data_IF_954743491148
#
_entry.id   IF_954743491148
#
_cell.length_a   1.000
_cell.length_b   1.000
_cell.length_c   1.000
_cell.angle_alpha   90.00
_cell.angle_beta   90.00
_cell.angle_gamma   90.00
#
_symmetry.space_group_name_H-M   'P 1'
#
loop_
_entity.id
_entity.type
_entity.pdbx_description
1 polymer ?
#
# COMPACT_ATOMS: atom_id res chain seq x y z
N UNK A 1 -15.56 30.23 15.13
CA UNK A 1 -16.27 30.51 16.71
C UNK A 1 -16.14 29.26 16.41
N UNK A 2 -15.53 28.07 16.13
CA UNK A 2 -14.53 26.92 16.53
C UNK A 2 -13.34 26.36 17.03
N UNK A 3 -12.43 27.15 17.61
CA UNK A 3 -11.48 27.06 18.61
C UNK A 3 -11.74 27.44 19.44
N UNK A 4 -12.94 26.95 20.77
CA UNK A 4 -12.94 27.02 21.77
C UNK A 4 -13.59 25.27 22.31
N UNK A 5 -13.58 24.54 21.48
CA UNK A 5 -13.83 23.24 22.39
C UNK A 5 -12.72 22.09 22.95
N UNK A 6 -11.01 22.53 22.26
CA UNK A 6 -10.52 22.04 22.96
C UNK A 6 -9.35 22.63 23.51
N UNK A 7 -9.75 22.71 25.34
CA UNK A 7 -8.92 23.51 25.99
C UNK A 7 -8.05 22.59 26.59
N UNK A 8 -7.03 22.15 25.63
CA UNK A 8 -6.19 21.18 26.55
C UNK A 8 -5.21 21.74 27.71
N UNK A 9 -5.37 21.60 29.14
CA UNK A 9 -4.64 22.23 30.37
C UNK A 9 -3.61 21.41 30.12
N UNK A 10 -2.47 22.02 29.55
CA UNK A 10 -1.25 22.02 29.93
C UNK A 10 -1.21 21.73 31.56
N UNK A 11 -1.14 20.30 32.07
CA UNK A 11 -1.22 20.00 33.37
C UNK A 11 0.69 19.82 33.00
N UNK A 12 1.72 20.88 33.11
CA UNK A 12 2.81 20.46 33.26
C UNK A 12 3.46 19.47 34.66
N UNK A 13 2.55 18.46 35.15
CA UNK A 13 3.22 17.68 36.10
C UNK A 13 4.84 16.63 35.49
N UNK A 14 6.10 17.87 35.70
CA UNK A 14 7.11 17.31 35.45
C UNK A 14 6.92 15.28 35.90
N UNK A 15 6.36 14.56 35.58
CA UNK A 15 6.35 12.97 35.58
C UNK A 15 8.09 12.86 34.74
N UNK A 16 9.19 12.50 35.96
CA UNK A 16 10.39 12.23 35.39
C UNK A 16 9.63 10.86 34.70
N UNK A 17 9.24 10.55 33.62
CA UNK A 17 9.16 10.27 32.17
C UNK A 17 10.30 9.02 32.40
N UNK A 18 9.73 7.65 32.77
CA UNK A 18 10.47 5.83 33.00
C UNK A 18 10.92 6.36 31.32
N UNK A 19 12.21 6.30 30.90
CA UNK A 19 12.78 5.35 29.87
C UNK A 19 11.67 5.26 29.17
N UNK A 20 10.55 5.24 28.43
CA UNK A 20 9.91 3.94 27.68
C UNK A 20 10.63 3.74 26.32
N UNK A 21 10.93 2.21 26.22
CA UNK A 21 11.28 1.64 25.55
C UNK A 21 9.98 1.42 24.23
N UNK A 22 9.81 1.87 23.34
CA UNK A 22 9.08 1.37 21.85
C UNK A 22 9.70 0.50 21.11
N UNK A 23 8.99 -0.98 20.93
CA UNK A 23 9.61 -2.10 20.43
C UNK A 23 8.43 -2.39 19.51
N UNK A 24 7.02 -2.12 19.15
CA UNK A 24 6.11 -2.27 18.01
C UNK A 24 6.26 -1.43 17.18
N UNK A 25 7.50 -1.15 16.41
CA UNK A 25 7.61 -0.92 14.77
C UNK A 25 6.58 -1.59 13.83
N UNK A 26 6.38 -3.02 14.11
CA UNK A 26 5.16 -3.49 13.30
C UNK A 26 4.43 -3.10 13.03
N UNK A 27 3.70 -2.22 14.40
CA UNK A 27 2.36 -1.92 14.25
C UNK A 27 2.43 -0.01 14.01
N UNK A 28 3.62 0.39 14.14
CA UNK A 28 3.91 1.69 13.24
C UNK A 28 5.41 2.15 13.66
N UNK A 29 5.59 3.45 13.22
CA UNK A 29 7.25 4.05 13.39
C UNK A 29 6.67 5.86 14.13
N UNK A 30 7.57 5.96 14.82
CA UNK A 30 7.47 7.37 14.95
C UNK A 30 8.55 8.29 13.71
N UNK A 31 7.36 9.40 13.68
CA UNK A 31 8.05 9.99 12.15
C UNK A 31 9.15 10.57 12.06
N UNK A 32 10.09 10.84 11.82
CA UNK A 32 11.16 11.11 11.32
C UNK A 32 11.18 12.50 11.26
N UNK A 33 12.25 13.38 12.55
CA UNK A 33 12.38 14.43 12.42
C UNK A 33 12.79 15.44 10.86
N UNK A 34 13.51 14.58 10.51
CA UNK A 34 13.66 15.76 9.00
C UNK A 34 12.37 15.36 7.98
N UNK A 35 11.59 13.96 8.29
CA UNK A 35 10.21 14.34 7.49
C UNK A 35 9.32 15.32 8.12
N UNK A 36 9.02 15.24 9.38
CA UNK A 36 8.43 16.63 10.26
C UNK A 36 8.80 17.99 9.88
N UNK A 37 9.85 18.35 9.89
CA UNK A 37 10.93 19.81 9.16
C UNK A 37 10.29 19.54 7.54
N UNK A 38 10.54 18.84 7.05
CA UNK A 38 9.78 18.92 5.48
C UNK A 38 8.49 18.88 5.34
N UNK A 39 7.64 18.86 6.20
CA UNK A 39 6.19 18.96 6.18
C UNK A 39 5.89 19.85 6.28
N UNK A 40 6.44 21.05 7.65
CA UNK A 40 5.75 22.03 8.36
C UNK A 40 5.18 23.21 7.10
N UNK A 41 6.46 23.52 6.46
CA UNK A 41 6.14 24.39 5.39
C UNK A 41 4.49 24.34 4.67
N UNK A 42 3.48 22.89 4.30
CA UNK A 42 2.78 23.01 3.53
C UNK A 42 1.87 23.13 4.92
N UNK A 43 1.90 23.13 6.35
CA UNK A 43 0.80 23.85 6.98
C UNK A 43 0.27 24.93 7.01
N UNK A 44 1.17 25.95 6.32
CA UNK A 44 1.12 26.85 6.56
C UNK A 44 1.32 28.11 5.75
N UNK A 45 2.47 27.87 4.91
CA UNK A 45 3.29 28.54 4.14
C UNK A 45 2.98 28.35 2.91
N UNK A 46 2.97 26.42 2.20
CA UNK A 46 2.91 26.43 1.14
C UNK A 46 1.63 25.97 0.56
N UNK A 47 -0.02 26.47 1.27
CA UNK A 47 -1.03 25.77 1.63
C UNK A 47 -1.60 26.12 0.01
N UNK A 48 -1.28 26.21 -0.73
CA UNK A 48 -1.94 25.94 -1.96
C UNK A 48 -2.92 25.02 -2.58
N UNK A 49 -3.72 25.50 -3.10
CA UNK A 49 -4.73 24.19 -4.15
C UNK A 49 -4.06 23.73 -5.04
N UNK A 50 -3.49 22.58 -5.22
CA UNK A 50 -2.49 22.00 -6.58
C UNK A 50 -3.37 22.33 -7.93
N UNK A 51 -4.51 22.20 -7.59
CA UNK A 51 -5.57 22.58 -9.03
C UNK A 51 -6.04 23.76 -9.38
N UNK A 52 -5.44 24.95 -8.50
CA UNK A 52 -5.43 26.46 -9.16
C UNK A 52 -4.44 27.27 -9.99
N UNK A 53 -4.60 27.34 -10.64
CA UNK A 53 -3.59 28.26 -11.48
C UNK A 53 -3.02 29.53 -11.63
N UNK A 54 -2.96 30.11 -10.67
CA UNK A 54 -1.92 30.96 -9.61
C UNK A 54 -1.26 30.01 -8.58
N UNK A 55 0.20 31.54 -9.02
CA UNK A 55 1.29 31.06 -8.54
C UNK A 55 1.07 30.13 -6.72
N UNK A 56 0.23 30.36 -5.70
CA UNK A 56 -0.09 29.27 -4.71
C UNK A 56 -0.13 28.16 -5.12
N UNK A 57 -1.05 27.55 -5.72
CA UNK A 57 -1.47 26.51 -6.78
C UNK A 57 -0.55 25.97 -7.42
N UNK A 58 0.28 26.14 -8.19
CA UNK A 58 1.43 25.97 -8.79
C UNK A 58 2.56 25.54 -7.74
N UNK A 59 3.13 26.30 -7.08
CA UNK A 59 3.87 25.75 -5.73
C UNK A 59 3.50 24.47 -5.58
N UNK A 60 1.95 24.54 -4.80
CA UNK A 60 1.73 22.81 -4.17
C UNK A 60 1.66 21.84 -5.20
N UNK A 61 1.75 22.26 -6.69
CA UNK A 61 1.46 21.54 -7.66
C UNK A 61 2.78 21.05 -8.24
N UNK A 62 3.94 21.62 -8.01
CA UNK A 62 5.32 21.25 -7.72
C UNK A 62 5.42 20.60 -6.97
N UNK A 63 5.42 20.68 -5.91
CA UNK A 63 5.79 19.56 -4.65
C UNK A 63 5.20 18.79 -4.31
N UNK A 64 3.93 18.13 -5.29
CA UNK A 64 3.02 17.20 -5.30
C UNK A 64 3.65 16.33 -6.76
N UNK A 65 4.49 17.11 -7.45
CA UNK A 65 5.05 16.44 -8.84
C UNK A 65 6.05 15.93 -8.39
N UNK A 66 7.33 16.39 -7.56
CA UNK A 66 8.55 16.17 -7.65
C UNK A 66 8.41 15.23 -6.19
N UNK A 67 7.68 15.28 -5.35
CA UNK A 67 7.42 13.80 -4.38
C UNK A 67 7.38 12.61 -5.48
N UNK A 68 6.48 12.90 -6.11
CA UNK A 68 5.84 11.48 -6.99
C UNK A 68 7.17 11.06 -7.65
N UNK A 69 7.43 12.17 -8.34
CA UNK A 69 9.02 11.49 -9.28
C UNK A 69 10.09 11.08 -8.69
N UNK A 70 10.20 11.69 -7.57
CA UNK A 70 11.86 10.71 -6.07
C UNK A 70 10.94 9.25 -6.01
N UNK A 71 9.45 9.28 -5.92
CA UNK A 71 9.18 8.36 -5.32
C UNK A 71 9.16 7.05 -6.55
N UNK A 72 8.90 7.42 -7.62
CA UNK A 72 8.45 6.71 -9.01
C UNK A 72 10.52 6.33 -9.39
N UNK A 73 11.01 6.91 -9.16
CA UNK A 73 12.60 6.75 -9.02
C UNK A 73 12.99 5.34 -8.59
N UNK A 74 12.73 5.93 -6.79
CA UNK A 74 12.66 4.61 -6.02
C UNK A 74 12.01 3.49 -6.70
N UNK A 75 10.85 3.52 -7.22
CA UNK A 75 10.02 2.10 -7.20
C UNK A 75 10.30 1.47 -8.75
N UNK A 76 11.53 2.33 -9.45
CA UNK A 76 11.88 1.80 -10.57
C UNK A 76 10.59 2.23 -11.88
N UNK A 77 9.55 3.24 -11.84
CA UNK A 77 8.44 3.26 -12.48
C UNK A 77 7.94 4.95 -12.80
N UNK A 78 7.37 4.78 -13.75
CA UNK A 78 6.93 5.91 -14.14
C UNK A 78 6.14 7.33 -13.06
N UNK A 79 6.17 8.36 -13.00
CA UNK A 79 5.36 9.18 -11.81
C UNK A 79 4.25 8.99 -12.13
N UNK A 80 3.55 8.85 -12.95
CA UNK A 80 2.12 8.88 -13.52
C UNK A 80 1.42 7.13 -13.03
N UNK A 81 2.36 6.34 -12.51
CA UNK A 81 1.80 4.65 -12.12
C UNK A 81 1.65 5.30 -10.76
N UNK A 82 1.90 6.62 -9.72
CA UNK A 82 2.39 6.50 -8.85
C UNK A 82 0.38 7.51 -8.11
N UNK A 83 0.11 6.76 -7.54
CA UNK A 83 -1.27 7.20 -6.97
C UNK A 83 -1.28 7.45 -5.26
N UNK A 84 -1.18 8.60 -4.65
CA UNK A 84 -1.21 9.29 -3.33
C UNK A 84 -2.73 8.75 -3.29
N UNK A 85 -2.38 7.92 -1.89
CA UNK A 85 -3.76 7.60 -0.50
C UNK A 85 -3.40 7.74 0.78
N UNK A 86 -4.56 7.70 1.51
CA UNK A 86 -4.21 7.75 2.80
C UNK A 86 -3.73 6.92 3.92
N UNK A 87 -3.75 5.74 3.22
CA UNK A 87 -2.93 4.49 4.01
C UNK A 87 -2.65 3.40 3.26
N UNK A 88 -1.95 2.46 3.72
CA UNK A 88 -1.87 1.06 2.84
C UNK A 88 -3.53 0.11 2.94
N UNK A 89 -3.94 0.73 3.58
CA UNK A 89 -5.69 0.10 3.81
C UNK A 89 -6.16 0.56 2.65
N UNK A 90 -6.23 1.84 2.10
CA UNK A 90 -6.97 2.14 1.00
C UNK A 90 -6.33 2.06 0.07
N UNK A 91 -4.85 1.93 -0.11
CA UNK A 91 -4.01 1.61 -1.52
C UNK A 91 -4.23 0.33 -1.99
N UNK A 92 -4.54 -0.88 -0.97
CA UNK A 92 -5.00 -2.48 -1.00
C UNK A 92 -7.05 -2.56 -1.33
N UNK A 93 -7.52 -1.65 -0.71
CA UNK A 93 -8.90 -1.24 -0.96
C UNK A 93 -9.16 -1.39 -2.39
N UNK A 94 -8.44 0.11 -3.15
CA UNK A 94 -8.36 0.84 -4.46
C UNK A 94 -7.95 -0.54 -5.77
N UNK A 95 -6.99 -1.08 -5.32
CA UNK A 95 -6.04 -2.23 -5.94
C UNK A 95 -7.32 -3.10 -6.30
N UNK A 96 -7.62 -4.14 -5.21
CA UNK A 96 -8.42 -5.29 -5.19
C UNK A 96 -9.72 -4.61 -6.04
N UNK A 97 -10.75 -4.13 -5.20
CA UNK A 97 -11.85 -3.10 -5.58
C UNK A 97 -11.77 -2.59 -7.43
N UNK A 98 -10.51 -1.89 -7.49
CA UNK A 98 -10.83 -1.10 -8.78
C UNK A 98 -10.94 -1.83 -9.96
N UNK A 99 -9.40 -2.81 -9.77
CA UNK A 99 -9.34 -4.21 -10.59
C UNK A 99 -10.61 -5.06 -10.84
N UNK A 100 -11.05 -5.53 -10.01
CA UNK A 100 -12.22 -6.64 -9.75
C UNK A 100 -13.75 -5.79 -10.26
N UNK A 101 -13.49 -4.45 -10.31
CA UNK A 101 -14.79 -4.01 -11.19
C UNK A 101 -14.77 -3.65 -12.58
N UNK A 102 -13.43 -3.44 -12.87
CA UNK A 102 -13.07 -3.67 -14.24
C UNK A 102 -12.94 -4.82 -14.89
N UNK A 103 -12.03 -5.92 -14.19
CA UNK A 103 -12.49 -6.96 -14.88
C UNK A 103 -13.75 -7.95 -14.83
N UNK A 104 -14.75 -7.22 -14.46
CA UNK A 104 -16.46 -7.65 -14.80
C UNK A 104 -16.85 -6.99 -15.41
N UNK A 105 -16.47 -5.42 -15.44
CA UNK A 105 -17.02 -4.88 -16.84
C UNK A 105 -16.41 -4.93 -18.06
N UNK A 106 -15.09 -5.87 -18.20
CA UNK A 106 -14.79 -6.11 -19.37
C UNK A 106 -14.93 -7.13 -19.88
N UNK A 107 -15.59 -7.95 -18.89
CA UNK A 107 -15.34 -9.67 -18.84
C UNK A 107 -14.19 -10.22 -19.19
N UNK A 108 -13.03 -9.89 -18.41
CA UNK A 108 -12.04 -10.32 -18.10
C UNK A 108 -11.82 -11.72 -17.27
N UNK A 109 -12.98 -11.67 -16.15
CA UNK A 109 -12.74 -12.98 -15.21
C UNK A 109 -13.86 -12.47 -13.87
N UNK A 110 -13.96 -13.65 -13.20
CA UNK A 110 -14.74 -13.08 -11.98
C UNK A 110 -14.14 -14.41 -11.12
N UNK A 111 -12.65 -14.46 -10.53
CA UNK A 111 -12.06 -14.98 -10.26
C UNK A 111 -10.69 -14.24 -9.27
N UNK A 112 -10.66 -14.34 -8.42
CA UNK A 112 -9.61 -13.80 -7.73
C UNK A 112 -8.39 -14.72 -6.30
N UNK A 113 -7.05 -14.66 -6.65
CA UNK A 113 -6.16 -15.44 -5.41
C UNK A 113 -5.76 -14.45 -4.53
N UNK A 114 -5.84 -15.06 -3.14
CA UNK A 114 -5.10 -14.67 -1.80
C UNK A 114 -4.50 -15.21 -1.23
N UNK A 115 -3.36 -14.61 -0.91
CA UNK A 115 -2.39 -15.51 0.43
C UNK A 115 -3.53 -15.40 1.32
N UNK A 116 -3.01 -16.72 2.60
CA UNK A 116 -3.72 -16.94 3.70
C UNK A 116 -3.42 -15.65 4.71
N UNK A 117 -2.24 -15.41 4.66
CA UNK A 117 -1.53 -14.60 5.61
C UNK A 117 -1.31 -12.90 5.35
N UNK A 118 -2.77 -12.61 4.66
CA UNK A 118 -2.35 -10.94 4.17
C UNK A 118 -3.19 -10.78 5.07
N UNK A 119 -2.84 -9.07 5.19
CA UNK A 119 -3.22 -8.33 6.39
C UNK A 119 -5.08 -8.01 6.02
N UNK A 120 -5.44 -7.66 7.31
CA UNK A 120 -7.12 -7.84 7.45
C UNK A 120 -7.92 -6.60 5.94
N UNK A 121 -6.85 -5.93 5.66
CA UNK A 121 -7.41 -5.20 4.62
C UNK A 121 -7.85 -5.65 2.91
N UNK A 122 -6.56 -7.10 2.80
CA UNK A 122 -6.97 -7.81 1.95
C UNK A 122 -7.89 -8.81 2.26
N UNK A 123 -7.83 -9.73 3.31
CA UNK A 123 -8.84 -10.82 3.62
C UNK A 123 -10.06 -10.16 3.38
N UNK A 124 -10.54 -8.89 4.39
CA UNK A 124 -11.81 -8.03 4.31
C UNK A 124 -12.28 -8.11 3.25
N UNK A 125 -11.28 -7.10 2.24
CA UNK A 125 -12.19 -6.90 0.81
C UNK A 125 -12.53 -7.87 -0.02
N UNK A 126 -11.64 -8.92 0.04
CA UNK A 126 -11.78 -9.74 -0.74
C UNK A 126 -13.22 -10.86 0.19
N UNK A 127 -13.62 -10.92 1.15
CA UNK A 127 -14.33 -11.39 1.47
C UNK A 127 -15.57 -10.41 1.43
N UNK A 128 -15.96 -9.41 1.07
CA UNK A 128 -16.85 -8.64 0.64
C UNK A 128 -17.04 -8.63 -0.74
N UNK A 129 -15.92 -8.72 -1.35
CA UNK A 129 -16.52 -8.78 -3.17
C UNK A 129 -16.79 -10.49 -3.40
N UNK A 130 -16.72 -11.22 -2.51
CA UNK A 130 -17.37 -12.40 -2.50
C UNK A 130 -18.70 -12.59 -1.80
N UNK A 131 -18.76 -12.02 -0.94
CA UNK A 131 -20.32 -12.26 -0.32
C UNK A 131 -21.30 -11.29 -0.57
N UNK A 132 -20.95 -9.90 -1.32
CA UNK A 132 -21.35 -8.87 -1.86
C UNK A 132 -21.70 -8.69 -3.66
N UNK A 133 -20.63 -9.18 -3.60
CA UNK A 133 -20.32 -8.94 -5.65
C UNK A 133 -20.11 -10.04 -6.61
N UNK A 134 -20.44 -11.18 -5.85
CA UNK A 134 -20.46 -12.60 -5.99
C UNK A 134 -19.25 -12.78 -7.08
N UNK A 135 -18.50 -12.59 -6.38
CA UNK A 135 -16.66 -12.98 -7.43
C UNK A 135 -16.37 -14.04 -6.51
N UNK A 136 -15.49 -14.62 -7.04
CA UNK A 136 -14.98 -16.02 -6.78
C UNK A 136 -13.62 -15.35 -5.70
N UNK A 137 -13.60 -16.44 -4.88
CA UNK A 137 -11.82 -15.92 -3.97
C UNK A 137 -11.11 -17.44 -3.72
N UNK A 138 -10.35 -17.44 -4.05
CA UNK A 138 -9.50 -18.80 -3.83
C UNK A 138 -8.27 -18.13 -2.29
N UNK A 139 -8.13 -18.76 -1.90
CA UNK A 139 -7.44 -18.31 -0.37
C UNK A 139 -6.06 -19.76 -0.52
N UNK A 140 -4.89 -19.16 -0.86
CA UNK A 140 -3.63 -20.22 -0.87
C UNK A 140 -3.28 -20.57 0.25
N UNK A 141 -2.95 -21.54 0.54
CA UNK A 141 -2.20 -21.95 2.22
C UNK A 141 -0.98 -21.59 1.98
N UNK A 142 -0.23 -21.47 3.14
CA UNK A 142 1.17 -21.08 3.84
C UNK A 142 1.56 -22.43 4.07
N UNK A 143 2.86 -22.75 3.89
CA UNK A 143 3.72 -23.65 4.40
C UNK A 143 3.81 -23.65 6.26
N UNK A 144 4.65 -24.36 6.92
CA UNK A 144 4.67 -24.48 8.20
C UNK A 144 5.39 -23.06 8.59
N UNK A 145 6.46 -22.87 7.47
CA UNK A 145 7.14 -21.38 7.57
C UNK A 145 6.31 -19.89 6.86
N UNK A 146 5.04 -19.99 6.57
CA UNK A 146 4.42 -19.01 6.08
C UNK A 146 4.79 -18.71 4.42
N UNK A 147 5.58 -19.97 3.84
CA UNK A 147 5.75 -19.65 2.14
C UNK A 147 4.45 -19.89 1.82
N UNK A 148 4.19 -19.17 0.61
CA UNK A 148 3.06 -19.62 -0.37
C UNK A 148 3.92 -21.00 -1.12
N UNK A 149 3.66 -21.78 -2.15
CA UNK A 149 3.89 -22.66 -3.02
C UNK A 149 3.22 -21.99 -4.44
N UNK A 150 4.80 -22.42 -5.14
CA UNK A 150 4.50 -21.75 -6.27
C UNK A 150 3.44 -22.49 -7.00
N UNK A 151 3.85 -24.18 -7.05
CA UNK A 151 2.95 -25.03 -7.47
C UNK A 151 2.03 -25.34 -6.98
N UNK A 152 1.39 -24.64 -5.67
CA UNK A 152 -0.19 -24.26 -5.17
C UNK A 152 -0.87 -23.21 -6.18
N UNK A 153 -0.28 -22.02 -5.93
CA UNK A 153 -0.74 -21.43 -6.82
C UNK A 153 -0.59 -21.48 -8.12
N UNK A 154 0.18 -22.42 -9.20
CA UNK A 154 -0.62 -22.91 -10.64
C UNK A 154 -1.51 -24.01 -10.81
N UNK A 155 -1.53 -24.11 -9.56
CA UNK A 155 -2.91 -25.14 -9.33
C UNK A 155 -3.96 -24.77 -8.65
N UNK A 156 -4.59 -23.05 -8.39
CA UNK A 156 -5.16 -22.49 -7.94
C UNK A 156 -5.76 -21.57 -9.29
N UNK A 157 -4.75 -21.04 -10.16
CA UNK A 157 -5.14 -20.37 -11.27
C UNK A 157 -6.54 -20.95 -12.12
N UNK A 158 -7.67 -20.42 -12.39
CA UNK A 158 -8.77 -20.73 -13.32
C UNK A 158 -8.87 -19.81 -14.62
N UNK A 159 -9.74 -20.33 -15.46
CA UNK A 159 -9.63 -19.44 -16.81
C UNK A 159 -10.05 -18.10 -16.67
N UNK A 160 -10.72 -18.15 -15.67
CA UNK A 160 -11.29 -16.46 -15.20
C UNK A 160 -10.60 -15.94 -14.11
N UNK A 161 -9.49 -16.40 -13.79
CA UNK A 161 -8.43 -15.19 -12.63
C UNK A 161 -8.17 -14.08 -13.27
N UNK A 162 -8.68 -13.24 -12.93
CA UNK A 162 -7.98 -11.52 -13.24
C UNK A 162 -6.78 -11.15 -12.22
N UNK A 163 -7.08 -11.31 -11.02
CA UNK A 163 -5.88 -10.68 -10.02
C UNK A 163 -5.46 -12.25 -9.30
N UNK A 164 -4.23 -11.80 -8.65
CA UNK A 164 -3.38 -12.40 -7.45
C UNK A 164 -3.11 -11.63 -6.62
N UNK A 165 -3.31 -11.36 -5.26
CA UNK A 165 -2.69 -10.62 -4.52
C UNK A 165 -1.82 -11.42 -3.01
N UNK A 166 -0.91 -11.00 -3.17
CA UNK A 166 0.26 -11.79 -1.98
C UNK A 166 1.04 -10.57 -1.29
N UNK A 167 1.26 -10.54 0.21
CA UNK A 167 1.75 -9.97 0.22
C UNK A 167 3.44 -9.62 0.56
N UNK A 168 4.07 -9.14 0.34
CA UNK A 168 5.61 -8.99 0.10
C UNK A 168 6.26 -9.28 1.40
N UNK A 169 6.61 -8.85 2.90
CA UNK A 169 6.77 -9.41 4.11
C UNK A 169 5.35 -9.49 5.00
N UNK A 170 5.45 -10.17 5.68
CA UNK A 170 4.49 -10.65 7.03
C UNK A 170 4.59 -9.87 8.15
N UNK A 171 3.82 -9.06 8.67
CA UNK A 171 4.09 -8.13 9.46
C UNK A 171 3.71 -9.07 10.91
N UNK A 172 3.64 -9.76 11.00
CA UNK A 172 3.86 -11.01 11.74
C UNK A 172 4.48 -12.04 12.51
N UNK A 173 5.10 -12.74 11.38
CA UNK A 173 5.73 -14.02 11.34
C UNK A 173 7.44 -13.60 11.03
N UNK A 174 7.38 -12.51 10.02
CA UNK A 174 8.51 -11.89 10.03
C UNK A 174 8.97 -12.96 8.22
N UNK A 175 7.86 -13.59 7.17
CA UNK A 175 8.41 -14.19 6.03
C UNK A 175 7.91 -12.92 4.92
N UNK A 176 9.19 -13.37 3.79
CA UNK A 176 9.34 -12.51 2.49
C UNK A 176 8.88 -13.47 1.50
N UNK A 177 7.91 -13.30 0.57
CA UNK A 177 7.65 -13.79 -0.22
C UNK A 177 8.28 -14.05 -1.37
N UNK A 178 8.25 -15.27 -2.37
CA UNK A 178 9.58 -15.01 -3.61
C UNK A 178 8.45 -13.99 -4.21
N UNK A 179 8.03 -13.02 -4.20
CA UNK A 179 7.24 -11.93 -5.23
C UNK A 179 6.99 -12.10 -6.93
N UNK A 180 9.27 -11.98 -7.30
CA UNK A 180 8.87 -12.03 -8.84
C UNK A 180 9.14 -13.42 -9.22
N UNK A 181 9.02 -14.51 -8.17
CA UNK A 181 8.46 -16.10 -8.84
C UNK A 181 7.47 -16.30 -9.08
N UNK A 182 6.32 -15.53 -8.09
CA UNK A 182 4.64 -15.83 -8.02
C UNK A 182 4.16 -14.93 -9.25
N UNK A 183 4.78 -13.90 -9.61
CA UNK A 183 3.90 -12.63 -10.95
C UNK A 183 4.60 -13.37 -11.69
N UNK A 184 5.90 -13.91 -12.29
CA UNK A 184 5.97 -14.52 -13.79
C UNK A 184 5.41 -15.48 -13.88
N UNK A 185 4.76 -16.19 -12.85
CA UNK A 185 4.06 -17.33 -13.25
C UNK A 185 2.30 -16.89 -13.27
N UNK A 186 1.93 -15.59 -12.60
CA UNK A 186 0.47 -15.12 -13.01
C UNK A 186 0.42 -14.65 -14.58
N UNK A 187 2.07 -13.73 -15.24
CA UNK A 187 2.18 -13.94 -16.38
C UNK A 187 2.12 -14.03 -17.53
N UNK A 188 2.48 -15.35 -16.95
CA UNK A 188 2.74 -16.65 -18.02
C UNK A 188 0.72 -17.20 -18.43
N UNK A 189 0.08 -16.08 -17.63
CA UNK A 189 -1.49 -16.29 -17.81
C UNK A 189 -2.22 -14.98 -17.83
N UNK A 190 -1.83 -14.16 -18.15
CA UNK A 190 -1.88 -13.01 -18.38
C UNK A 190 -2.50 -12.42 -17.31
N UNK A 191 -2.80 -12.44 -16.17
CA UNK A 191 -3.36 -12.47 -14.87
C UNK A 191 -1.98 -11.18 -14.01
N UNK A 192 -3.34 -10.41 -13.57
CA UNK A 192 -2.44 -9.18 -12.83
C UNK A 192 -1.73 -9.63 -10.94
N UNK A 193 -0.98 -9.12 -10.88
CA UNK A 193 -0.43 -9.31 -9.40
C UNK A 193 -0.07 -8.30 -9.21
N UNK A 194 -0.67 -8.41 -7.64
CA UNK A 194 -0.66 -7.30 -6.54
C UNK A 194 0.13 -7.64 -5.51
N UNK A 195 0.92 -6.71 -4.88
CA UNK A 195 1.66 -7.03 -3.84
C UNK A 195 1.26 -5.90 -2.63
N UNK A 196 1.11 -6.37 -1.28
CA UNK A 196 0.78 -5.75 0.04
C UNK A 196 2.26 -5.61 0.42
N UNK A 197 3.32 -4.61 -0.11
CA UNK A 197 4.71 -3.99 0.22
C UNK A 197 4.28 -3.36 1.77
N UNK A 198 3.59 -2.76 2.48
CA UNK A 198 3.59 -2.21 3.22
C UNK A 198 4.65 -2.65 4.58
N UNK A 199 5.06 -3.31 4.66
CA UNK A 199 6.34 -4.44 5.64
C UNK A 199 7.51 -4.27 5.29
N UNK A 200 7.34 -4.33 3.53
CA UNK A 200 8.69 -4.38 3.33
C UNK A 200 9.35 -3.18 2.82
N UNK A 201 8.64 -1.84 2.70
CA UNK A 201 9.38 -0.75 2.25
C UNK A 201 9.83 0.39 3.19
N UNK A 202 10.96 0.32 3.07
CA UNK A 202 12.28 0.47 3.72
C UNK A 202 13.28 -0.44 4.05
N UNK A 203 12.60 -1.42 3.76
CA UNK A 203 13.48 -2.59 4.24
C UNK A 203 14.54 -3.47 3.10
N UNK A 204 13.31 -3.80 2.53
CA UNK A 204 13.66 -4.31 0.81
C UNK A 204 13.43 -3.78 -0.26
N UNK A 205 14.09 -4.28 -1.15
CA UNK A 205 14.26 -3.23 -2.53
C UNK A 205 12.74 -3.46 -2.89
N UNK A 206 12.06 -2.67 -3.73
CA UNK A 206 10.94 -2.39 -4.04
C UNK A 206 10.48 -2.23 -5.65
N UNK A 207 12.01 -2.37 -6.42
CA UNK A 207 12.45 -1.89 -7.64
C UNK A 207 11.17 -2.87 -8.37
N UNK A 208 9.94 -2.37 -9.11
CA UNK A 208 8.69 -2.81 -9.53
C UNK A 208 8.94 -3.94 -10.71
N UNK A 209 10.14 -3.38 -11.75
CA UNK A 209 10.38 -3.97 -12.70
C UNK A 209 11.34 -5.77 -12.48
N UNK A 210 11.77 -5.66 -11.54
CA UNK A 210 12.61 -7.02 -10.59
C UNK A 210 11.41 -7.61 -10.24
N UNK A 211 10.73 -7.31 -9.37
CA UNK A 211 9.33 -7.67 -8.74
C UNK A 211 8.70 -8.06 -9.67
N UNK A 212 8.22 -7.48 -10.76
CA UNK A 212 7.25 -8.17 -11.90
C UNK A 212 6.01 -7.58 -11.45
N UNK A 213 5.33 -6.76 -10.18
CA UNK A 213 4.43 -6.64 -10.10
C UNK A 213 3.39 -5.67 -10.88
N UNK A 214 2.00 -5.26 -11.12
CA UNK A 214 1.35 -4.97 -11.60
C UNK A 214 0.61 -3.67 -10.72
N UNK A 215 0.50 -3.60 -9.78
CA UNK A 215 0.21 -3.19 -8.65
C UNK A 215 0.76 -3.57 -6.93
N UNK A 216 1.11 -2.28 -6.78
CA UNK A 216 2.33 -2.51 -5.38
C UNK A 216 1.51 -1.31 -4.12
N UNK A 217 0.76 -1.81 -3.06
CA UNK A 217 0.58 -0.75 -1.69
C UNK A 217 2.08 -0.69 -0.59
N UNK A 218 1.43 0.96 -0.70
CA UNK A 218 2.66 1.40 0.58
C UNK A 218 1.93 2.05 1.31
N UNK A 219 2.40 2.25 3.01
CA UNK A 219 1.83 3.31 3.70
C UNK A 219 3.09 3.54 4.42
N UNK A 220 2.97 5.02 4.40
CA UNK A 220 4.21 5.91 5.05
C UNK A 220 5.00 5.65 6.88
N UNK A 221 3.35 5.41 7.54
CA UNK A 221 4.02 5.31 8.56
C UNK A 221 4.44 4.04 9.17
N UNK A 222 5.09 3.14 8.54
CA UNK A 222 5.90 2.07 8.82
C UNK A 222 7.15 1.63 8.71
N UNK A 223 7.61 2.86 8.39
CA UNK A 223 9.05 3.03 7.91
C UNK A 223 9.25 4.74 7.79
N UNK A 224 9.04 5.37 8.94
CA UNK A 224 9.31 6.38 9.43
C UNK A 224 8.59 7.91 9.17
N UNK A 225 7.63 7.41 8.27
CA UNK A 225 6.79 8.70 7.63
C UNK A 225 5.83 8.88 8.36
N UNK A 226 4.44 10.06 7.52
CA UNK A 226 3.67 10.67 8.75
C UNK A 226 2.36 9.40 8.71
N UNK A 227 1.61 9.07 9.70
CA UNK A 227 0.18 8.77 9.49
C UNK A 227 -0.85 9.90 8.64
N UNK A 228 -1.30 8.42 7.77
CA UNK A 228 -2.33 9.51 7.39
C UNK A 228 -1.96 9.30 5.60
N UNK A 229 -1.02 8.98 5.09
CA UNK A 229 -0.12 8.98 3.63
C UNK A 229 -0.01 7.53 3.58
N UNK A 230 0.04 7.13 2.27
CA UNK A 230 0.19 5.85 1.27
C UNK A 230 -0.12 5.85 0.17
N UNK A 231 0.78 4.88 -0.95
CA UNK A 231 0.69 5.18 -2.13
C UNK A 231 0.35 3.58 -2.90
N UNK A 232 -0.51 3.92 -4.03
CA UNK A 232 -0.66 2.69 -4.74
C UNK A 232 -0.32 2.76 -5.67
N UNK A 233 1.17 2.08 -6.01
CA UNK A 233 1.46 1.74 -7.87
C UNK A 233 0.80 0.94 -8.51
N UNK A 234 0.26 1.33 -9.76
CA UNK A 234 -0.02 1.03 -10.49
C UNK A 234 -0.14 0.71 -12.10
N UNK A 235 0.54 -0.15 -12.38
CA UNK A 235 0.96 -0.06 -13.88
C UNK A 235 0.35 0.38 -14.66
N UNK A 236 0.87 1.38 -15.59
CA UNK A 236 0.49 1.81 -16.97
C UNK A 236 0.29 0.73 -18.29
N UNK A 237 -0.65 0.18 -18.53
CA UNK A 237 -1.05 -0.88 -19.88
C UNK A 237 -0.44 -0.22 -21.07
#
# INVERSE_FOLDING_TARGET
MLAKVFNFKNTSRSHQMDKLIYMDHAATTPVDPEVVAAMLPFFSNEYGNPSSIHRWGQRADYAITTAREEIAGILCCEADEIIFTSCGSESNNLALRGIALEARELNKGNHLIISAIEHPAILRTAQQLQNHYAFDVTILPVDQHGFISPKDLKNAIQPDTFLVSVMYANNEIGVIQPIAELAAITHEHNILFHSDAVQATGQLSLDTEKLGVDLMSVSAHKFYGPKGVGLLYAKRN
#
